data_IF_211724085898
#
_entry.id   IF_211724085898
#
_cell.length_a   1.000
_cell.length_b   1.000
_cell.length_c   1.000
_cell.angle_alpha   90.00
_cell.angle_beta   90.00
_cell.angle_gamma   90.00
#
_symmetry.space_group_name_H-M   'P 1'
#
loop_
_entity.id
_entity.type
_entity.pdbx_description
1 polymer ?
#
# COMPACT_ATOMS: atom_id res chain seq x y z
N UNK A 1 7.18 -14.34 -22.32
CA UNK A 1 6.88 -13.40 -21.96
C UNK A 1 5.52 -12.94 -21.78
N UNK A 2 4.25 -12.99 -21.55
CA UNK A 2 2.97 -11.81 -22.09
C UNK A 2 2.88 -11.81 -20.59
N UNK A 3 2.07 -10.71 -19.65
CA UNK A 3 1.80 -10.30 -19.13
C UNK A 3 0.11 -9.77 -18.89
N UNK A 4 -0.79 -10.41 -18.02
CA UNK A 4 -1.77 -9.79 -17.71
C UNK A 4 -1.91 -8.99 -16.61
N UNK A 5 -2.09 -7.40 -16.42
CA UNK A 5 -2.43 -6.73 -16.00
C UNK A 5 -3.86 -6.25 -15.40
N UNK A 6 -4.04 -6.59 -14.18
CA UNK A 6 -5.14 -6.79 -12.99
C UNK A 6 -5.77 -5.28 -13.29
N UNK A 7 -6.02 -4.36 -13.42
CA UNK A 7 -6.18 -2.91 -13.29
C UNK A 7 -7.53 -2.46 -13.23
N UNK A 8 -8.50 -2.22 -11.89
CA UNK A 8 -9.79 -1.60 -12.07
C UNK A 8 -10.15 -0.10 -12.44
N UNK A 9 -10.72 0.13 -13.61
CA UNK A 9 -11.25 0.76 -14.06
C UNK A 9 -12.69 1.40 -13.84
N UNK A 10 -13.03 2.56 -13.86
CA UNK A 10 -14.34 2.83 -13.48
C UNK A 10 -15.00 3.26 -14.36
N UNK A 11 -14.30 3.43 -15.85
CA UNK A 11 -14.41 3.77 -16.95
C UNK A 11 -15.20 2.68 -18.19
N UNK A 12 -16.19 2.79 -18.85
CA UNK A 12 -16.97 1.85 -19.92
C UNK A 12 -15.59 0.92 -20.96
N UNK A 13 -15.77 -0.05 -21.26
CA UNK A 13 -14.63 -0.72 -22.35
C UNK A 13 -14.12 -0.35 -23.80
N UNK A 14 -14.68 1.12 -23.50
CA UNK A 14 -14.58 1.46 -25.02
C UNK A 14 -13.46 2.50 -24.65
N UNK A 15 -13.51 3.12 -23.35
CA UNK A 15 -12.20 4.01 -22.93
C UNK A 15 -10.93 3.06 -23.10
N UNK A 16 -11.06 2.13 -22.45
CA UNK A 16 -9.84 1.24 -21.95
C UNK A 16 -9.48 0.99 -23.15
N UNK A 17 -10.24 0.63 -24.66
CA UNK A 17 -9.50 0.28 -25.81
C UNK A 17 -8.51 1.51 -26.11
N UNK A 18 -9.65 2.70 -26.42
CA UNK A 18 -8.74 3.48 -26.86
C UNK A 18 -7.46 3.91 -26.36
N UNK A 19 -7.29 3.65 -25.19
CA UNK A 19 -5.99 3.55 -24.30
C UNK A 19 -4.74 2.99 -24.51
N UNK A 20 -5.66 1.87 -24.87
CA UNK A 20 -4.96 0.49 -25.31
C UNK A 20 -3.80 0.45 -26.57
N UNK A 21 -4.58 1.40 -27.62
CA UNK A 21 -4.40 1.68 -28.90
C UNK A 21 -3.14 2.51 -29.08
N UNK A 22 -2.97 3.19 -27.83
CA UNK A 22 -1.65 3.86 -27.85
C UNK A 22 -0.26 2.80 -27.43
N UNK A 23 -0.96 1.78 -27.73
CA UNK A 23 0.33 0.84 -26.77
C UNK A 23 0.24 -0.18 -27.89
N UNK A 24 1.47 -0.55 -28.82
CA UNK A 24 1.16 -1.37 -29.97
C UNK A 24 1.67 -2.96 -28.95
N UNK A 25 1.62 -2.93 -27.74
CA UNK A 25 1.94 -4.69 -27.17
C UNK A 25 0.88 -4.73 -26.37
N UNK A 26 -0.12 -3.92 -25.90
CA UNK A 26 -0.81 -3.77 -25.43
C UNK A 26 -2.34 -4.11 -25.81
N UNK A 27 -3.07 -5.50 -25.34
CA UNK A 27 -4.93 -6.23 -25.45
C UNK A 27 -5.39 -5.74 -24.53
N UNK A 28 -6.64 -4.75 -24.77
CA UNK A 28 -7.78 -4.74 -23.73
C UNK A 28 -8.86 -5.22 -23.69
N UNK A 29 -8.69 -6.07 -22.53
CA UNK A 29 -10.18 -7.42 -22.22
C UNK A 29 -10.64 -6.71 -20.74
N UNK A 30 -12.17 -7.39 -20.59
CA UNK A 30 -12.70 -6.77 -19.96
C UNK A 30 -12.93 -8.33 -19.21
N UNK A 31 -12.99 -8.03 -17.59
CA UNK A 31 -12.30 -9.23 -16.69
C UNK A 31 -13.14 -8.84 -15.39
N UNK A 32 -14.14 -10.40 -14.87
CA UNK A 32 -14.67 -10.20 -13.67
C UNK A 32 -13.93 -11.22 -12.84
N UNK A 33 -13.13 -10.40 -12.03
CA UNK A 33 -12.11 -11.22 -11.18
C UNK A 33 -12.89 -12.32 -10.20
N UNK A 34 -13.81 -11.58 -10.03
CA UNK A 34 -15.23 -12.78 -9.11
C UNK A 34 -15.55 -14.35 -9.58
N UNK A 35 -15.44 -13.71 -11.51
CA UNK A 35 -15.71 -15.28 -12.24
C UNK A 35 -14.53 -16.23 -12.52
N UNK A 36 -14.59 -17.17 -11.57
CA UNK A 36 -13.48 -18.10 -11.72
C UNK A 36 -13.10 -18.81 -13.17
N UNK A 37 -13.96 -18.85 -13.70
CA UNK A 37 -13.80 -19.23 -15.16
C UNK A 37 -13.47 -18.63 -16.04
N UNK A 38 -13.76 -17.12 -16.27
CA UNK A 38 -13.19 -15.99 -16.63
C UNK A 38 -11.40 -15.73 -16.30
N UNK A 39 -11.36 -15.70 -15.09
CA UNK A 39 -9.81 -15.24 -14.07
C UNK A 39 -9.07 -16.85 -14.65
N UNK A 40 -9.63 -17.60 -15.08
CA UNK A 40 -8.73 -18.98 -15.15
C UNK A 40 -8.54 -19.27 -15.92
N UNK A 41 -9.37 -18.56 -17.31
CA UNK A 41 -8.62 -18.20 -18.35
C UNK A 41 -7.67 -17.78 -18.78
N UNK A 42 -8.05 -16.39 -18.53
CA UNK A 42 -7.03 -15.23 -18.46
C UNK A 42 -5.66 -15.83 -18.35
N UNK A 43 -5.58 -16.36 -16.85
CA UNK A 43 -4.58 -16.78 -16.12
C UNK A 43 -3.55 -17.64 -16.90
N UNK A 44 -4.38 -18.49 -17.37
CA UNK A 44 -3.77 -19.63 -17.79
C UNK A 44 -2.93 -19.16 -19.72
N UNK A 45 -3.59 -18.15 -19.85
CA UNK A 45 -2.77 -17.60 -21.34
C UNK A 45 -2.04 -16.44 -21.18
N UNK A 46 -1.35 -16.46 -19.55
CA UNK A 46 -0.04 -15.34 -19.61
C UNK A 46 1.29 -16.35 -18.47
N UNK A 47 2.26 -15.88 -18.64
CA UNK A 47 2.91 -16.00 -18.07
C UNK A 47 3.46 -15.31 -16.98
N UNK A 48 3.00 -13.84 -16.25
CA UNK A 48 2.77 -13.57 -15.31
C UNK A 48 1.32 -12.73 -15.16
N UNK A 49 0.97 -13.03 -13.91
CA UNK A 49 -0.09 -11.51 -13.22
C UNK A 49 0.68 -10.51 -12.80
N UNK A 50 0.13 -9.22 -13.24
CA UNK A 50 0.49 -8.23 -12.06
C UNK A 50 -1.26 -7.64 -11.52
N UNK A 51 -1.36 -8.01 -10.09
CA UNK A 51 -2.51 -7.89 -9.46
C UNK A 51 -2.66 -6.10 -9.01
N UNK A 52 -2.74 -5.33 -9.83
CA UNK A 52 -3.12 -3.57 -9.36
C UNK A 52 -4.65 -3.28 -8.93
N UNK A 53 -5.23 -4.80 -8.91
CA UNK A 53 -6.58 -4.46 -8.10
C UNK A 53 -6.75 -4.46 -6.44
N UNK A 54 -8.01 -4.45 -5.87
CA UNK A 54 -7.84 -4.19 -4.85
C UNK A 54 -7.67 -5.48 -3.97
N UNK A 55 -6.69 -6.05 -3.05
CA UNK A 55 -6.40 -6.71 -2.14
C UNK A 55 -7.29 -7.61 -1.64
N UNK A 56 -8.24 -7.68 -1.63
CA UNK A 56 -9.77 -8.90 -1.00
C UNK A 56 -9.61 -9.82 -1.98
N UNK A 57 -8.95 -9.66 -3.76
CA UNK A 57 -9.01 -10.58 -4.97
C UNK A 57 -7.48 -10.98 -4.91
N UNK A 58 -6.96 -10.70 -3.97
CA UNK A 58 -5.03 -11.25 -4.65
C UNK A 58 -5.17 -12.78 -4.95
N UNK A 59 -6.09 -13.21 -3.38
CA UNK A 59 -6.09 -15.01 -2.56
C UNK A 59 -7.09 -15.38 -3.99
N UNK A 60 -7.48 -15.36 -4.55
CA UNK A 60 -8.18 -15.41 -5.64
C UNK A 60 -7.55 -15.72 -6.77
N UNK A 61 -7.00 -14.40 -6.97
CA UNK A 61 -6.05 -14.00 -8.54
C UNK A 61 -4.74 -15.38 -8.27
N UNK A 62 -4.01 -15.79 -7.28
CA UNK A 62 -3.00 -16.85 -6.58
C UNK A 62 -3.61 -18.31 -6.92
N UNK A 63 -4.59 -18.12 -6.16
CA UNK A 63 -5.17 -19.74 -6.46
C UNK A 63 -5.07 -19.58 -7.96
N UNK A 64 -5.87 -19.43 -9.42
CA UNK A 64 -5.81 -18.91 -9.96
C UNK A 64 -4.34 -19.78 -10.77
N UNK A 65 -3.29 -18.48 -10.08
CA UNK A 65 -1.95 -19.22 -10.79
C UNK A 65 -1.70 -20.18 -10.39
N UNK A 66 -1.65 -20.28 -8.80
CA UNK A 66 -1.47 -21.95 -8.23
C UNK A 66 -1.80 -23.15 -9.62
N UNK A 67 -2.97 -23.03 -9.81
CA UNK A 67 -3.51 -24.00 -10.71
C UNK A 67 -2.55 -23.72 -11.95
N UNK A 68 -2.66 -22.88 -12.64
CA UNK A 68 -2.00 -22.62 -14.19
C UNK A 68 -0.64 -22.89 -14.31
N UNK A 69 0.31 -23.22 -12.89
CA UNK A 69 1.61 -22.27 -12.45
C UNK A 69 2.15 -21.18 -13.68
N UNK A 70 1.10 -20.04 -13.10
CA UNK A 70 1.12 -18.90 -13.60
C UNK A 70 2.03 -17.94 -12.52
N UNK A 71 3.45 -17.03 -12.78
CA UNK A 71 3.41 -16.23 -12.26
C UNK A 71 3.09 -14.89 -11.46
N UNK A 72 3.04 -14.09 -10.17
CA UNK A 72 2.40 -13.44 -9.76
C UNK A 72 3.04 -11.91 -9.21
N UNK A 73 2.13 -10.89 -9.66
CA UNK A 73 3.39 -9.56 -8.91
C UNK A 73 2.35 -8.64 -8.40
N UNK A 74 2.68 -8.22 -7.38
CA UNK A 74 1.33 -7.70 -6.26
C UNK A 74 1.92 -6.56 -5.46
N UNK A 75 1.62 -5.54 -5.77
CA UNK A 75 2.12 -3.62 -4.75
C UNK A 75 1.38 -4.04 -3.51
N UNK A 76 0.74 -5.09 -2.63
CA UNK A 76 -0.39 -4.93 -1.42
C UNK A 76 0.45 -5.62 -0.81
N UNK A 77 0.55 -5.59 0.77
CA UNK A 77 0.83 -6.47 1.66
C UNK A 77 0.66 -7.79 1.81
N UNK A 78 1.38 -8.90 2.22
CA UNK A 78 0.93 -10.05 2.55
C UNK A 78 -0.33 -10.41 3.72
N UNK A 79 -1.20 -10.87 2.65
CA UNK A 79 -2.50 -11.05 4.31
C UNK A 79 -2.48 -12.40 4.58
N UNK A 80 -2.85 -12.75 5.91
CA UNK A 80 -3.48 -14.20 6.32
C UNK A 80 -3.55 -14.89 5.09
N UNK A 81 -4.67 -14.84 4.49
CA UNK A 81 -4.95 -15.56 3.43
C UNK A 81 -3.91 -15.69 2.11
N UNK A 82 -2.95 -14.68 2.00
CA UNK A 82 -2.39 -15.00 0.96
C UNK A 82 -0.83 -15.90 1.65
N UNK A 83 -0.72 -15.50 2.75
CA UNK A 83 0.49 -16.63 3.86
C UNK A 83 -0.16 -17.94 3.37
N UNK A 84 -1.44 -18.14 4.14
CA UNK A 84 -1.93 -19.71 3.78
C UNK A 84 -1.86 -20.44 2.19
N UNK A 85 -1.35 -19.30 1.08
CA UNK A 85 -1.15 -20.55 -0.14
C UNK A 85 0.46 -20.38 -0.71
N UNK A 86 1.22 -19.87 0.47
CA UNK A 86 2.83 -20.21 0.00
C UNK A 86 3.24 -21.41 -0.20
N UNK A 87 2.73 -22.91 0.99
CA UNK A 87 3.20 -23.79 0.69
C UNK A 87 2.96 -24.89 -1.19
N UNK A 88 1.83 -24.01 -1.03
CA UNK A 88 1.19 -24.53 -2.72
C UNK A 88 1.49 -23.94 -3.79
N UNK A 89 1.89 -22.56 -3.40
CA UNK A 89 2.68 -22.09 -4.26
C UNK A 89 4.04 -22.24 -4.82
N UNK A 90 4.66 -22.78 -3.80
CA UNK A 90 6.42 -23.33 -3.71
C UNK A 90 6.23 -24.82 -4.64
N UNK A 91 5.49 -25.75 -4.09
CA UNK A 91 4.71 -27.11 -4.64
C UNK A 91 4.65 -26.86 -6.24
N UNK A 92 3.71 -25.76 -6.60
CA UNK A 92 3.40 -25.73 -8.21
C UNK A 92 4.45 -24.99 -8.72
N UNK A 93 5.45 -24.12 -8.13
CA UNK A 93 6.58 -23.82 -8.91
C UNK A 93 7.14 -22.49 -9.24
N UNK A 94 5.36 -21.92 -9.15
CA UNK A 94 5.35 -20.58 -9.03
C UNK A 94 5.71 -19.10 -8.01
N UNK A 95 6.44 -18.20 -8.59
CA UNK A 95 6.96 -16.88 -7.73
C UNK A 95 5.36 -16.26 -7.63
N UNK A 96 5.08 -15.81 -6.28
CA UNK A 96 4.36 -14.76 -5.91
C UNK A 96 4.82 -13.68 -5.40
N UNK A 97 5.08 -12.64 -6.04
CA UNK A 97 6.30 -11.43 -5.52
C UNK A 97 4.80 -10.44 -4.92
N UNK A 98 4.98 -10.36 -3.60
CA UNK A 98 4.46 -9.12 -3.03
C UNK A 98 5.02 -8.00 -2.98
N UNK A 99 4.49 -6.90 -2.62
CA UNK A 99 5.45 -5.86 -1.50
C UNK A 99 5.92 -5.59 -2.47
N UNK A 100 6.31 -4.90 -3.65
CA UNK A 100 7.46 -4.00 -4.86
C UNK A 100 6.49 -2.55 -5.10
N UNK A 101 5.85 -2.53 -4.18
CA UNK A 101 5.29 -0.80 -4.23
C UNK A 101 6.12 0.41 -3.82
N UNK A 102 5.86 1.35 -3.45
CA UNK A 102 6.30 2.41 -2.58
C UNK A 102 6.68 2.39 -0.86
N UNK A 103 5.15 1.64 -0.25
CA UNK A 103 5.00 0.98 0.97
C UNK A 103 2.86 0.57 1.15
N UNK A 104 3.71 -0.97 0.94
CA UNK A 104 4.88 -1.34 1.61
C UNK A 104 5.77 -1.62 0.02
N UNK A 105 7.20 -1.81 0.05
CA UNK A 105 7.95 -1.59 -1.13
C UNK A 105 9.35 -0.97 -1.11
N UNK A 106 9.49 -0.20 -1.64
CA UNK A 106 10.45 0.73 -1.54
C UNK A 106 11.56 1.02 -0.15
N UNK A 107 10.16 1.09 0.42
CA UNK A 107 10.63 1.50 2.12
C UNK A 107 11.39 -0.06 2.88
N UNK A 108 10.89 -1.05 2.19
CA UNK A 108 11.86 -2.41 2.79
C UNK A 108 13.43 -2.39 1.94
N UNK A 109 13.01 -1.98 0.97
CA UNK A 109 14.35 -1.62 -0.15
C UNK A 109 15.84 -1.29 1.29
N UNK A 110 15.25 0.09 1.06
CA UNK A 110 16.10 1.05 2.07
C UNK A 110 16.18 0.71 3.27
N UNK A 111 15.08 0.09 4.14
CA UNK A 111 15.28 -0.34 5.61
C UNK A 111 16.39 -1.37 5.32
N UNK A 112 16.67 -2.71 4.91
CA UNK A 112 16.68 -3.38 4.82
C UNK A 112 18.64 -3.59 4.77
N UNK A 113 18.79 -2.20 3.30
CA UNK A 113 19.93 -1.92 2.94
C UNK A 113 20.38 -1.46 4.07
N UNK A 114 19.78 -0.41 4.90
CA UNK A 114 20.48 0.18 6.12
C UNK A 114 21.30 -0.55 7.04
N UNK A 115 19.73 -0.93 7.35
CA UNK A 115 20.27 -1.95 8.54
C UNK A 115 21.53 -3.29 8.53
N UNK A 116 21.54 -3.67 7.12
CA UNK A 116 22.65 -4.54 6.84
C UNK A 116 23.87 -3.74 6.52
N UNK A 117 23.94 -2.47 6.24
CA UNK A 117 24.99 -1.29 6.16
C UNK A 117 26.36 -1.21 7.68
N UNK A 118 24.56 -0.71 8.95
CA UNK A 118 25.22 -1.20 9.71
C UNK A 118 25.96 -2.22 10.85
N UNK A 119 25.10 -3.82 10.68
CA UNK A 119 25.23 -4.74 11.19
C UNK A 119 27.14 -5.46 10.49
N UNK A 120 27.38 -4.89 9.29
CA UNK A 120 28.17 -5.26 8.61
C UNK A 120 29.54 -4.73 9.28
N UNK A 121 29.24 -3.55 9.65
CA UNK A 121 30.36 -3.00 10.43
C UNK A 121 30.13 -3.14 12.08
N UNK A 122 29.43 -4.30 12.26
CA UNK A 122 29.81 -4.45 13.91
C UNK A 122 28.84 -3.41 14.77
N UNK A 123 27.72 -2.57 13.55
CA UNK A 123 26.91 -1.56 14.44
C UNK A 123 25.79 -2.47 15.25
N UNK A 124 25.03 -1.28 15.80
CA UNK A 124 23.83 -2.22 16.35
C UNK A 124 22.49 -1.19 15.77
N UNK A 125 21.52 -1.54 15.26
CA UNK A 125 19.95 -0.61 15.26
C UNK A 125 19.46 -0.57 16.32
N UNK A 126 20.05 0.61 17.16
CA UNK A 126 18.89 1.38 18.64
C UNK A 126 17.82 1.74 18.00
N UNK A 127 17.26 2.48 17.42
CA UNK A 127 15.87 3.26 17.02
C UNK A 127 15.68 2.86 15.22
N UNK A 128 14.46 2.78 15.19
CA UNK A 128 14.28 2.68 13.67
C UNK A 128 12.67 3.78 13.59
N UNK A 129 13.02 4.76 12.40
CA UNK A 129 12.02 5.54 11.98
C UNK A 129 11.63 5.52 10.56
N UNK A 130 10.93 5.17 9.72
CA UNK A 130 10.35 4.92 8.96
C UNK A 130 8.47 5.68 8.60
N UNK A 131 8.65 7.11 7.92
CA UNK A 131 7.47 8.46 7.29
C UNK A 131 7.60 7.85 5.65
N UNK A 132 6.28 7.30 5.30
CA UNK A 132 5.97 7.42 4.19
C UNK A 132 4.68 8.27 3.82
N UNK A 133 4.59 9.05 2.82
CA UNK A 133 3.26 9.73 2.59
C UNK A 133 3.06 9.80 1.20
N UNK A 134 2.00 9.27 0.15
CA UNK A 134 1.79 10.54 -1.04
C UNK A 134 0.87 11.17 -0.78
N UNK A 135 1.27 12.86 -0.76
CA UNK A 135 0.57 14.40 -0.59
C UNK A 135 0.54 15.16 -1.88
N UNK A 136 -0.45 15.64 -2.17
CA UNK A 136 -0.19 16.69 -2.90
C UNK A 136 1.18 17.77 -2.67
N UNK A 137 2.08 18.15 -3.96
CA UNK A 137 2.76 19.18 -3.87
C UNK A 137 2.18 20.56 -2.69
N UNK A 138 2.85 21.48 -2.34
CA UNK A 138 2.64 22.12 -0.88
C UNK A 138 1.01 23.18 -1.95
N UNK A 139 1.51 23.44 -3.25
CA UNK A 139 1.00 24.76 -3.90
C UNK A 139 -0.27 24.19 -4.40
N UNK A 140 -0.72 22.85 -4.60
CA UNK A 140 -1.92 21.60 -4.61
C UNK A 140 -2.56 21.47 -3.69
N UNK A 141 -2.02 21.47 -2.56
CA UNK A 141 -3.08 20.93 -1.06
C UNK A 141 -4.20 21.92 -0.63
N UNK A 142 -4.72 22.74 -2.10
CA UNK A 142 -5.58 23.96 -1.79
C UNK A 142 -7.06 23.73 -1.31
N UNK A 143 -7.29 22.54 -0.31
CA UNK A 143 -8.66 21.65 -0.42
C UNK A 143 -8.95 21.58 1.34
N UNK A 144 -10.19 21.51 1.94
CA UNK A 144 -10.37 21.49 2.95
C UNK A 144 -9.40 20.44 3.80
N UNK A 145 -9.11 19.25 2.98
CA UNK A 145 -8.35 18.24 3.51
C UNK A 145 -7.01 18.30 2.87
N UNK A 146 -6.34 19.17 2.45
CA UNK A 146 -5.02 19.22 1.84
C UNK A 146 -4.35 18.27 1.05
N UNK A 147 -5.53 17.29 0.79
CA UNK A 147 -5.11 16.13 0.36
C UNK A 147 -6.06 15.70 -1.25
N UNK A 148 -5.45 14.49 -1.96
CA UNK A 148 -5.30 14.18 -3.37
C UNK A 148 -5.40 12.85 -3.64
N UNK A 149 -6.31 12.56 -4.00
CA UNK A 149 -6.48 11.00 -4.11
C UNK A 149 -5.41 10.89 -5.12
N UNK A 150 -3.75 10.10 -5.17
CA UNK A 150 -3.23 9.36 -5.90
C UNK A 150 -3.23 8.41 -6.08
N UNK A 151 -3.76 7.10 -5.13
CA UNK A 151 -4.38 6.21 -4.97
C UNK A 151 -5.71 5.68 -4.71
N UNK A 152 -6.39 4.28 -4.14
CA UNK A 152 -7.49 4.21 -3.83
C UNK A 152 -8.09 4.82 -3.01
N UNK A 153 -9.25 5.72 -3.20
CA UNK A 153 -9.50 6.35 -1.85
C UNK A 153 -10.33 5.64 -0.92
N UNK A 154 -10.88 4.68 -1.08
CA UNK A 154 -11.36 3.80 0.05
C UNK A 154 -9.61 2.99 1.09
N UNK A 155 -9.00 2.86 0.19
CA UNK A 155 -7.85 2.20 0.61
C UNK A 155 -7.10 3.58 1.44
N UNK A 156 -7.38 4.88 0.99
CA UNK A 156 -6.67 5.64 1.98
C UNK A 156 -7.65 6.63 2.74
N UNK A 157 -8.63 6.45 2.91
CA UNK A 157 -9.89 6.52 4.27
C UNK A 157 -9.84 5.26 5.35
N UNK A 158 -9.69 3.79 5.13
CA UNK A 158 -9.85 2.86 5.59
C UNK A 158 -8.32 2.85 6.38
N UNK A 159 -7.35 3.45 5.94
CA UNK A 159 -5.74 3.09 6.51
C UNK A 159 -5.72 3.98 7.87
N UNK A 160 -7.05 5.21 7.75
CA UNK A 160 -7.13 5.96 8.76
C UNK A 160 -7.66 5.20 10.09
N UNK A 161 -8.64 4.17 9.63
CA UNK A 161 -9.14 3.31 10.74
C UNK A 161 -8.55 2.22 10.87
N UNK A 162 -7.39 1.99 10.76
CA UNK A 162 -6.17 0.97 11.42
C UNK A 162 -6.01 1.43 12.85
N UNK A 163 -5.90 -0.08 14.17
CA UNK A 163 -5.05 -0.07 14.84
C UNK A 163 -3.74 0.13 14.60
N UNK A 164 -2.65 0.99 15.84
CA UNK A 164 -0.96 1.24 15.46
C UNK A 164 -0.40 0.33 16.41
N UNK A 165 0.35 -1.21 16.00
CA UNK A 165 1.14 -1.18 17.33
C UNK A 165 2.69 -1.46 16.66
N UNK A 166 3.58 -0.62 17.63
CA UNK A 166 4.85 0.23 17.20
C UNK A 166 5.73 -0.60 18.74
N UNK A 167 7.14 -0.46 18.37
CA UNK A 167 8.33 -0.94 19.66
C UNK A 167 8.65 0.47 19.98
N UNK A 168 8.32 0.89 21.43
CA UNK A 168 9.39 2.27 21.86
C UNK A 168 9.79 2.21 23.16
N UNK A 169 10.77 2.11 23.45
CA UNK A 169 11.85 2.22 24.92
C UNK A 169 11.96 0.74 24.88
N UNK A 170 11.89 -0.42 24.09
CA UNK A 170 11.71 -1.51 24.26
C UNK A 170 10.33 -2.17 24.53
N UNK A 171 9.23 -1.29 25.22
CA UNK A 171 7.20 -1.54 25.34
C UNK A 171 6.76 -1.59 23.84
N UNK A 172 6.14 -2.50 23.60
CA UNK A 172 5.20 -2.90 22.80
C UNK A 172 4.04 -1.83 23.24
N UNK A 173 4.02 -0.79 22.05
CA UNK A 173 2.95 0.40 22.73
C UNK A 173 1.38 0.20 21.20
N UNK A 174 0.10 0.06 22.01
CA UNK A 174 -0.68 -0.20 21.34
C UNK A 174 -1.43 1.11 20.98
N UNK A 175 -2.38 1.57 19.91
CA UNK A 175 -3.02 2.35 19.91
C UNK A 175 -4.44 1.69 19.01
N UNK A 176 -5.92 2.24 19.89
CA UNK A 176 -6.92 1.65 19.17
C UNK A 176 -7.21 2.68 17.80
N UNK A 177 -8.16 2.22 17.36
CA UNK A 177 -8.88 2.91 15.22
C UNK A 177 -9.26 3.82 16.19
N UNK A 178 -9.91 4.15 16.81
CA UNK A 178 -10.81 5.52 17.37
C UNK A 178 -9.44 6.49 18.19
N UNK A 179 -8.59 5.95 18.62
CA UNK A 179 -7.50 7.01 19.34
C UNK A 179 -6.38 6.91 18.03
N UNK A 180 -6.04 6.53 16.65
CA UNK A 180 -5.46 6.25 15.73
C UNK A 180 -5.34 8.25 15.09
N UNK A 181 -6.14 9.06 15.07
CA UNK A 181 -5.99 10.16 14.58
C UNK A 181 -5.77 11.15 15.36
N UNK A 182 -5.68 10.84 16.99
CA UNK A 182 -5.73 11.49 18.03
C UNK A 182 -4.01 11.57 18.63
N UNK A 183 -3.18 10.31 18.16
CA UNK A 183 -2.40 10.30 18.26
C UNK A 183 -1.24 10.93 17.48
N UNK A 184 -1.47 11.74 16.50
CA UNK A 184 -0.86 12.42 15.22
C UNK A 184 -0.23 13.58 16.23
N UNK A 185 1.12 13.59 15.26
CA UNK A 185 1.81 14.49 16.03
C UNK A 185 2.36 15.63 14.97
N UNK A 186 2.73 17.29 14.92
CA UNK A 186 3.97 17.96 13.79
C UNK A 186 5.10 16.68 13.80
N UNK A 187 5.47 16.86 13.17
CA UNK A 187 7.10 16.32 12.15
C UNK A 187 7.43 17.06 11.34
N UNK A 188 8.78 17.99 11.89
CA UNK A 188 9.49 18.46 10.85
C UNK A 188 10.77 17.36 10.03
N UNK A 189 10.44 17.57 8.52
CA UNK A 189 11.26 17.11 7.90
C UNK A 189 12.08 17.99 6.97
N UNK A 190 11.33 18.97 6.22
CA UNK A 190 12.14 20.25 5.99
C UNK A 190 11.36 21.20 5.90
N UNK A 191 11.99 22.53 5.44
CA UNK A 191 11.03 23.93 5.55
C UNK A 191 10.36 23.93 4.26
N UNK A 192 9.14 24.09 4.77
CA UNK A 192 8.00 24.55 3.70
C UNK A 192 7.26 23.54 3.21
N UNK A 193 7.39 22.59 4.46
CA UNK A 193 6.65 21.63 4.80
C UNK A 193 6.03 21.17 6.54
N UNK A 194 4.77 21.60 6.27
CA UNK A 194 3.79 21.38 7.62
C UNK A 194 3.27 19.88 7.86
N UNK A 195 3.93 18.86 7.73
CA UNK A 195 3.66 17.30 8.15
C UNK A 195 3.36 17.61 10.00
N UNK A 196 2.38 16.69 9.84
CA UNK A 196 1.60 15.59 10.94
C UNK A 196 1.47 14.51 10.79
N UNK A 197 2.03 13.44 11.29
CA UNK A 197 2.50 12.15 11.77
C UNK A 197 1.81 11.29 12.61
N UNK A 198 1.30 10.13 12.27
CA UNK A 198 0.54 9.29 13.00
C UNK A 198 1.26 8.10 12.75
N UNK A 199 1.18 7.08 14.04
CA UNK A 199 1.74 6.22 13.81
C UNK A 199 1.19 4.74 12.92
N UNK A 200 1.47 3.42 12.35
CA UNK A 200 0.84 2.28 11.64
C UNK A 200 1.28 1.24 12.51
N UNK A 201 0.80 0.57 11.96
CA UNK A 201 1.22 -1.27 12.65
C UNK A 201 2.38 -1.58 11.85
N UNK A 202 3.33 -2.07 12.66
CA UNK A 202 4.93 -2.72 12.40
C UNK A 202 4.49 -4.36 12.06
N UNK A 203 4.72 -4.74 10.72
CA UNK A 203 4.68 -6.06 11.00
C UNK A 203 6.19 -7.24 10.56
N UNK A 204 6.84 -5.97 11.02
CA UNK A 204 8.42 -6.72 10.94
C UNK A 204 8.63 -7.24 12.23
N UNK A 205 9.41 -8.47 12.73
CA UNK A 205 10.05 -8.95 13.44
C UNK A 205 11.16 -8.28 13.83
N UNK A 206 11.66 -7.63 14.81
CA UNK A 206 13.06 -7.63 15.28
C UNK A 206 12.97 -7.50 16.72
N UNK A 207 14.85 -7.21 16.86
CA UNK A 207 14.85 -7.88 18.62
C UNK A 207 14.36 -6.90 19.33
N UNK A 208 13.84 -7.01 20.73
CA UNK A 208 12.86 -6.64 21.13
C UNK A 208 13.85 -5.16 22.01
N UNK A 209 15.29 -5.21 22.02
CA UNK A 209 15.52 -3.75 22.74
C UNK A 209 15.68 -2.01 21.41
N UNK A 210 14.96 -2.48 20.45
CA UNK A 210 15.47 -1.43 19.15
C UNK A 210 13.61 -0.78 19.69
N UNK A 211 13.67 0.39 19.24
CA UNK A 211 12.51 1.23 18.98
C UNK A 211 12.58 1.12 17.71
N UNK A 212 11.08 1.15 17.40
CA UNK A 212 10.50 0.80 15.71
C UNK A 212 9.42 1.66 15.60
N UNK A 213 9.34 2.45 15.17
CA UNK A 213 7.71 3.42 14.75
C UNK A 213 7.82 3.56 12.78
N UNK A 214 6.65 3.23 12.56
CA UNK A 214 6.44 3.42 10.99
C UNK A 214 5.11 4.53 10.98
N UNK A 215 5.53 5.84 10.48
CA UNK A 215 4.43 6.59 10.29
C UNK A 215 3.48 6.95 9.27
N UNK A 216 2.52 7.75 9.13
CA UNK A 216 1.96 8.30 7.51
C UNK A 216 1.91 9.50 8.08
N UNK A 217 2.90 10.24 7.13
CA UNK A 217 2.64 11.73 6.96
C UNK A 217 1.32 12.28 6.23
N UNK A 218 1.17 13.32 6.63
CA UNK A 218 -0.29 14.24 6.18
C UNK A 218 -0.12 15.55 6.52
N UNK A 219 -1.32 16.23 5.99
CA UNK A 219 -0.84 18.29 6.35
C UNK A 219 -1.87 18.25 7.44
N UNK A 220 -1.66 19.28 8.09
CA UNK A 220 -2.60 19.54 9.58
C UNK A 220 -4.15 19.28 9.39
N UNK A 221 -4.66 20.17 7.86
CA UNK A 221 -5.95 20.19 7.62
C UNK A 221 -6.61 18.85 7.40
N UNK A 222 -5.66 17.57 7.19
CA UNK A 222 -6.64 16.28 6.63
C UNK A 222 -7.16 15.53 8.10
N UNK A 223 -6.24 15.81 9.35
CA UNK A 223 -6.87 15.26 10.10
C UNK A 223 -7.77 15.44 11.06
N UNK A 224 -8.45 16.85 11.08
CA UNK A 224 -8.74 17.86 11.73
C UNK A 224 -10.66 17.66 11.45
N UNK A 225 -11.11 17.26 10.55
CA UNK A 225 -12.50 17.26 10.27
C UNK A 225 -13.45 16.84 11.24
N UNK A 226 -13.19 16.47 12.54
CA UNK A 226 -14.10 15.80 13.07
C UNK A 226 -14.47 17.12 14.01
N UNK A 227 -13.25 18.21 14.19
CA UNK A 227 -13.66 19.09 15.57
C UNK A 227 -13.38 20.49 14.77
N UNK A 228 -13.51 21.35 13.90
CA UNK A 228 -13.08 22.62 13.71
C UNK A 228 -14.52 23.07 13.28
N UNK A 229 -14.78 23.52 14.47
CA UNK A 229 -16.36 25.03 14.46
C UNK A 229 -15.64 26.45 13.74
N UNK A 230 -14.87 25.93 12.05
CA UNK A 230 -15.06 27.44 11.62
C UNK A 230 -15.53 27.52 10.27
N UNK A 231 -16.33 28.35 10.33
CA UNK A 231 -17.48 28.95 9.31
C UNK A 231 -17.38 28.02 7.87
N UNK A 232 -17.84 27.50 7.45
CA UNK A 232 -18.25 26.80 6.13
C UNK A 232 -18.29 28.34 5.71
N UNK A 233 -17.63 28.58 4.78
CA UNK A 233 -18.24 29.02 3.33
C UNK A 233 -19.00 28.49 2.55
N UNK A 234 -20.33 28.76 2.01
CA UNK A 234 -20.96 27.79 0.66
C UNK A 234 -20.04 27.19 -0.63
N UNK A 235 -20.11 26.19 -1.12
CA UNK A 235 -19.51 25.83 -2.34
C UNK A 235 -20.35 26.67 -3.27
N UNK A 236 -19.79 27.55 -3.98
CA UNK A 236 -20.31 28.46 -5.39
C UNK A 236 -20.33 27.29 -6.47
N UNK A 237 -21.46 27.17 -6.65
CA UNK A 237 -21.60 25.79 -8.35
C UNK A 237 -21.09 27.27 -9.34
#
# INVERSE_FOLDING_TARGET
MSLLFLAQHAGACRALRNFAAGFPRTAAISLDVSSVADLDKEVAAHDVVISLIPYIYHAAVIKSAIKYKTQVVTISYVSPAIKELDDAAKEAGITVLNEVGVDPGVDHLYAIKKIDEVHSKGGKVREFYSYCGGLPAPGCADNPLGFKFSWSPRGALLSQRNSATFLQNGQVIEISSDELMAASKPYYVMKGYDFVAYPTAIRFHFESSTTFLKRTPSFEGHLGTRETQHSCKPWRT
#
